data_IF_167742984463
#
_entry.id   IF_167742984463
#
_cell.length_a   1.000
_cell.length_b   1.000
_cell.length_c   1.000
_cell.angle_alpha   90.00
_cell.angle_beta   90.00
_cell.angle_gamma   90.00
#
_symmetry.space_group_name_H-M   'P 1'
#
loop_
_entity.id
_entity.type
_entity.pdbx_description
1 polymer ?
#
# COMPACT_ATOMS: atom_id res chain seq x y z
N UNK A 1 22.67 11.20 3.11
CA UNK A 1 22.33 10.14 2.46
C UNK A 1 20.72 11.31 2.18
N UNK A 2 20.24 11.34 1.30
CA UNK A 2 19.29 11.63 0.92
C UNK A 2 17.59 10.60 1.06
N UNK A 3 17.31 10.97 2.71
CA UNK A 3 16.07 10.38 2.70
C UNK A 3 14.91 10.83 1.37
N UNK A 4 14.71 9.89 1.18
CA UNK A 4 13.72 9.38 -0.37
C UNK A 4 12.24 9.57 0.44
N UNK A 5 11.51 10.42 0.27
CA UNK A 5 9.81 10.59 0.34
C UNK A 5 9.17 10.18 -0.73
N UNK A 6 7.87 9.32 -0.63
CA UNK A 6 7.66 8.78 -1.98
C UNK A 6 6.33 8.43 -1.37
N UNK A 7 5.23 9.54 -2.00
CA UNK A 7 3.56 9.20 -2.55
C UNK A 7 2.95 8.43 -3.31
N UNK A 8 2.61 7.29 -2.94
CA UNK A 8 2.08 6.14 -3.58
C UNK A 8 0.34 5.95 -3.61
N UNK A 9 0.20 5.61 -4.95
CA UNK A 9 -1.73 5.58 -5.03
C UNK A 9 -1.74 4.58 -5.89
N UNK A 10 -2.91 3.85 -5.22
CA UNK A 10 -3.43 2.76 -5.83
C UNK A 10 -4.98 2.84 -6.14
N UNK A 11 -5.47 2.31 -7.78
CA UNK A 11 -6.89 3.12 -7.86
C UNK A 11 -7.25 1.38 -8.06
N UNK A 12 -8.70 0.89 -7.77
CA UNK A 12 -9.27 -0.28 -7.66
C UNK A 12 -10.81 -0.23 -7.47
N UNK A 13 -11.03 -0.82 -8.87
CA UNK A 13 -12.73 -1.00 -9.25
C UNK A 13 -13.01 -2.70 -9.06
N UNK A 14 -13.76 -2.58 -8.40
CA UNK A 14 -14.59 -3.64 -8.53
C UNK A 14 -15.73 -3.66 -9.36
N UNK A 15 -15.52 -4.73 -10.49
CA UNK A 15 -16.16 -4.53 -11.68
C UNK A 15 -17.50 -6.22 -12.21
N UNK A 16 -17.56 -6.89 -10.71
CA UNK A 16 -17.96 -7.66 -10.58
C UNK A 16 -19.36 -7.32 -9.65
N UNK A 17 -20.47 -8.28 -9.92
CA UNK A 17 -21.82 -8.38 -9.38
C UNK A 17 -21.86 -8.34 -8.18
N UNK A 18 -20.54 -8.91 -7.42
CA UNK A 18 -20.96 -9.14 -5.86
C UNK A 18 -20.04 -8.00 -5.17
N UNK A 19 -20.24 -7.82 -3.68
CA UNK A 19 -19.22 -7.44 -2.37
C UNK A 19 -17.98 -8.21 -2.60
N UNK A 20 -16.79 -7.83 -2.94
CA UNK A 20 -15.47 -7.95 -2.57
C UNK A 20 -14.41 -8.06 -1.33
N UNK A 21 -13.57 -8.27 -0.59
CA UNK A 21 -12.94 -8.24 0.17
C UNK A 21 -11.86 -8.13 -1.08
N UNK A 22 -10.83 -6.77 -1.33
CA UNK A 22 -9.70 -7.77 -1.87
C UNK A 22 -8.32 -6.88 -0.79
N UNK A 23 -7.36 -7.64 -1.13
CA UNK A 23 -6.13 -7.23 -0.26
C UNK A 23 -4.96 -7.37 -0.87
N UNK A 24 -4.76 -5.90 -0.84
CA UNK A 24 -3.28 -5.21 -1.46
C UNK A 24 -2.13 -5.59 -0.81
N UNK A 25 -0.92 -6.11 -1.31
CA UNK A 25 0.33 -6.32 -0.94
C UNK A 25 1.51 -5.12 -1.51
N UNK A 26 1.93 -4.56 -1.31
CA UNK A 26 3.38 -3.85 -1.61
C UNK A 26 4.32 -4.22 -0.59
N UNK A 27 5.79 -4.34 -1.71
CA UNK A 27 6.90 -4.70 -1.21
C UNK A 27 7.53 -3.39 -0.96
N UNK A 28 7.38 -2.73 0.34
CA UNK A 28 8.24 -1.55 1.05
C UNK A 28 9.72 -1.49 1.12
N UNK A 29 10.40 -3.28 0.98
CA UNK A 29 11.55 -3.50 1.07
C UNK A 29 12.16 -3.29 -0.24
N UNK A 30 11.36 -3.44 -1.28
CA UNK A 30 11.82 -3.80 -2.93
C UNK A 30 12.36 -2.07 -3.93
N UNK A 31 11.58 -1.19 -3.10
CA UNK A 31 11.28 0.16 -3.80
C UNK A 31 13.13 0.97 -3.30
N UNK A 32 13.47 0.32 -2.59
CA UNK A 32 14.89 0.59 -2.30
C UNK A 32 15.89 -0.19 -3.54
N UNK A 33 16.26 -0.31 -4.29
CA UNK A 33 17.24 -1.28 -4.59
C UNK A 33 18.73 -0.33 -4.07
N UNK A 34 19.25 -1.27 -3.17
CA UNK A 34 20.82 -1.36 -3.23
C UNK A 34 21.34 -1.12 -1.74
N UNK A 35 20.58 -0.97 -0.47
CA UNK A 35 21.26 -0.85 0.79
C UNK A 35 20.31 -0.99 2.07
N UNK A 36 19.77 -2.42 2.37
CA UNK A 36 19.20 -2.85 3.75
C UNK A 36 18.38 -1.90 4.33
N UNK A 37 17.87 -1.20 3.94
CA UNK A 37 16.66 0.46 4.40
C UNK A 37 16.31 -0.45 5.10
N UNK A 38 15.36 -0.58 6.46
CA UNK A 38 13.83 -0.65 6.41
C UNK A 38 13.02 1.15 6.05
N UNK A 39 12.03 0.50 5.44
CA UNK A 39 10.85 1.52 4.86
C UNK A 39 9.34 1.35 6.09
N UNK A 40 9.48 2.82 5.91
CA UNK A 40 8.11 2.89 6.87
C UNK A 40 7.04 4.17 6.29
N UNK A 41 5.58 3.74 6.29
CA UNK A 41 4.90 4.37 6.18
C UNK A 41 4.58 5.81 7.06
N UNK A 42 4.68 6.69 6.58
CA UNK A 42 4.25 7.85 7.28
C UNK A 42 2.86 8.17 7.68
N UNK A 43 2.57 8.30 6.36
CA UNK A 43 0.82 8.55 6.17
C UNK A 43 -0.06 7.23 5.28
N UNK A 44 -1.24 7.09 5.17
CA UNK A 44 -1.74 6.22 4.72
C UNK A 44 -3.36 6.39 4.79
N UNK A 45 -4.35 7.03 3.57
CA UNK A 45 -5.69 6.86 3.71
C UNK A 45 -6.63 5.88 4.22
N UNK A 46 -6.14 4.68 4.04
CA UNK A 46 -6.90 3.44 4.58
C UNK A 46 -5.92 2.90 5.64
N UNK A 47 -6.77 1.80 6.27
CA UNK A 47 -6.15 0.87 6.99
C UNK A 47 -5.04 0.12 6.47
N UNK A 48 -3.95 -0.29 6.91
CA UNK A 48 -3.19 -1.02 6.77
C UNK A 48 -2.42 -2.03 7.92
N UNK A 49 -1.89 -3.00 7.37
CA UNK A 49 -1.00 -3.81 8.55
C UNK A 49 0.67 -4.31 7.72
N UNK A 50 1.31 -3.86 8.19
CA UNK A 50 2.80 -4.40 8.31
C UNK A 50 3.02 -6.10 8.47
N UNK A 51 3.27 -6.36 7.38
CA UNK A 51 3.49 -8.22 7.30
C UNK A 51 4.92 -8.64 8.00
N UNK A 52 5.44 -9.36 8.60
CA UNK A 52 6.19 -9.85 9.07
C UNK A 52 7.31 -9.87 8.25
N UNK A 53 7.23 -10.12 6.89
CA UNK A 53 7.91 -10.25 5.81
C UNK A 53 8.30 -8.66 4.94
N UNK A 54 7.94 -7.73 6.12
CA UNK A 54 7.94 -6.43 5.45
C UNK A 54 7.08 -5.87 4.34
N UNK A 55 6.04 -6.56 3.91
CA UNK A 55 5.23 -6.07 2.80
C UNK A 55 4.37 -5.32 3.65
N UNK A 56 3.73 -4.39 3.11
CA UNK A 56 2.26 -3.80 3.57
C UNK A 56 0.88 -4.23 2.98
N UNK A 57 0.08 -4.77 3.57
CA UNK A 57 -0.79 -5.38 3.42
C UNK A 57 -2.54 -3.67 3.87
N UNK A 58 -3.07 -3.90 2.58
CA UNK A 58 -4.10 -3.00 2.99
C UNK A 58 -5.49 -3.39 2.48
N UNK A 59 -6.40 -3.69 3.62
CA UNK A 59 -7.50 -4.68 3.33
C UNK A 59 -8.65 -4.01 3.29
N UNK A 60 -9.38 -4.16 2.21
CA UNK A 60 -10.80 -3.11 1.30
C UNK A 60 -11.94 -4.23 1.37
N UNK A 61 -13.25 -3.76 0.99
CA UNK A 61 -14.16 -3.86 0.73
C UNK A 61 -14.43 -3.09 -0.17
N UNK A 62 -14.99 -3.91 -1.14
CA UNK A 62 -15.45 -2.82 -2.14
C UNK A 62 -16.89 -3.20 -2.68
N UNK A 63 -18.05 -2.54 -2.77
CA UNK A 63 -19.27 -3.10 -3.50
C UNK A 63 -19.24 -2.92 -4.73
N UNK A 64 -19.99 -3.95 -5.16
CA UNK A 64 -20.72 -3.79 -6.63
C UNK A 64 -20.58 -2.33 -7.43
N UNK A 65 -19.43 -2.74 -8.66
CA UNK A 65 -19.11 -1.15 -9.38
C UNK A 65 -17.99 0.04 -8.39
N UNK A 66 -17.93 0.01 -7.19
CA UNK A 66 -17.34 0.83 -6.40
C UNK A 66 -15.93 1.07 -7.13
N UNK A 67 -15.56 1.95 -7.11
CA UNK A 67 -13.97 2.46 -7.24
C UNK A 67 -13.48 3.06 -5.15
N UNK A 68 -12.23 2.86 -5.02
CA UNK A 68 -11.23 3.05 -4.31
C UNK A 68 -10.36 3.64 -4.55
N UNK A 69 -9.81 4.50 -4.13
CA UNK A 69 -8.24 5.17 -4.41
C UNK A 69 -7.36 4.92 -2.30
N UNK A 70 -6.61 4.12 -2.81
CA UNK A 70 -5.43 4.47 -1.66
C UNK A 70 -4.52 4.95 -2.24
N UNK A 71 -4.18 5.89 -1.07
CA UNK A 71 -2.86 6.42 -1.20
C UNK A 71 -1.85 6.56 0.12
N UNK A 72 -0.81 6.69 0.32
CA UNK A 72 0.26 5.92 1.46
C UNK A 72 1.80 6.75 0.87
N UNK A 73 2.42 7.19 1.81
CA UNK A 73 3.76 8.10 1.80
C UNK A 73 4.51 7.07 2.64
N UNK A 74 5.56 6.49 1.67
CA UNK A 74 6.45 6.11 2.41
C UNK A 74 7.65 6.92 2.49
N UNK A 75 8.51 6.67 3.37
CA UNK A 75 9.56 7.68 3.80
C UNK A 75 11.23 6.27 4.10
N UNK A 76 11.96 6.30 3.25
CA UNK A 76 13.23 5.81 3.18
C UNK A 76 14.41 6.14 4.36
N UNK A 77 14.43 5.74 5.91
CA UNK A 77 15.19 5.97 6.64
C UNK A 77 16.38 5.38 6.22
#
# INVERSE_FOLDING_TARGET
>A
GRTGVQTLTIKIRNGLKDTREVRLYDQLQRQRSGMGGQAEIQEASDLYKMLDDGRVEFRVTLNPGEERVITYTVRGI
#
